data_IF_196786445165
#
_entry.id   IF_196786445165
#
_cell.length_a   1.000
_cell.length_b   1.000
_cell.length_c   1.000
_cell.angle_alpha   90.00
_cell.angle_beta   90.00
_cell.angle_gamma   90.00
#
_symmetry.space_group_name_H-M   'P 1'
#
loop_
_entity.id
_entity.type
_entity.pdbx_description
1 polymer ?
#
# COMPACT_ATOMS: atom_id res chain seq x y z
N UNK A 1 21.11 -5.96 31.00
CA UNK A 1 20.03 -6.30 30.76
C UNK A 1 19.53 -6.03 29.53
N UNK A 2 20.00 -6.86 28.50
CA UNK A 2 19.66 -6.88 26.93
C UNK A 2 18.15 -7.57 26.66
N UNK A 3 17.24 -6.43 26.40
CA UNK A 3 15.72 -6.60 25.59
C UNK A 3 16.22 -7.90 24.64
N UNK A 4 15.38 -9.33 24.94
CA UNK A 4 15.47 -10.64 23.32
C UNK A 4 14.52 -9.84 22.53
N UNK A 5 13.61 -8.77 22.46
CA UNK A 5 12.70 -7.91 21.65
C UNK A 5 12.99 -6.80 21.15
N UNK A 6 13.77 -6.83 20.04
CA UNK A 6 14.03 -5.62 19.64
C UNK A 6 12.82 -4.86 19.58
N UNK A 7 13.21 -3.74 19.28
CA UNK A 7 12.31 -2.53 19.16
C UNK A 7 11.36 -2.82 17.84
N UNK A 8 9.98 -2.89 18.38
CA UNK A 8 9.09 -3.30 17.29
C UNK A 8 8.79 -1.87 16.40
N UNK A 9 8.58 -2.42 15.00
CA UNK A 9 8.75 -1.17 14.15
C UNK A 9 7.74 -0.20 14.06
N UNK A 10 8.07 1.02 13.52
CA UNK A 10 6.99 2.05 14.09
C UNK A 10 5.82 1.00 12.70
N UNK A 11 4.80 1.46 13.67
CA UNK A 11 3.42 1.12 12.88
C UNK A 11 2.25 2.06 13.04
N UNK A 12 3.20 3.51 13.29
CA UNK A 12 1.99 4.65 12.70
C UNK A 12 1.85 5.33 11.96
N UNK A 13 0.18 4.57 11.60
CA UNK A 13 -0.41 4.69 10.17
C UNK A 13 0.24 6.42 9.62
N UNK A 14 0.71 6.71 8.42
CA UNK A 14 1.14 7.87 7.63
C UNK A 14 0.15 7.99 6.61
N UNK A 15 -0.74 9.36 7.07
CA UNK A 15 -1.72 9.50 6.38
C UNK A 15 -1.49 10.36 5.22
N UNK A 16 -1.50 10.16 3.95
CA UNK A 16 -1.33 11.18 2.61
C UNK A 16 -2.36 11.77 1.83
N UNK A 17 -2.34 12.84 1.49
CA UNK A 17 -3.22 13.47 1.06
C UNK A 17 -3.08 13.36 -0.44
N UNK A 18 -3.89 12.66 -1.80
CA UNK A 18 -3.13 12.73 -2.70
C UNK A 18 -4.61 13.39 -3.85
N UNK A 19 -4.31 13.85 -5.07
CA UNK A 19 -5.16 14.11 -5.84
C UNK A 19 -4.98 13.43 -7.18
N UNK A 20 -6.45 12.55 -7.53
CA UNK A 20 -6.43 11.79 -8.78
C UNK A 20 -6.45 12.30 -9.78
N UNK A 21 -6.26 11.51 -10.78
CA UNK A 21 -7.33 12.05 -12.29
C UNK A 21 -8.67 11.81 -11.85
N UNK A 22 -9.27 12.52 -12.93
CA UNK A 22 -10.85 11.91 -12.82
C UNK A 22 -10.78 10.47 -13.61
N UNK A 23 -10.03 9.95 -14.42
CA UNK A 23 -10.34 8.83 -14.98
C UNK A 23 -9.97 7.51 -13.77
N UNK A 24 -9.16 7.63 -13.52
CA UNK A 24 -8.07 7.23 -12.28
C UNK A 24 -9.61 6.90 -10.90
N UNK A 25 -9.74 8.18 -10.26
CA UNK A 25 -11.32 8.07 -9.79
C UNK A 25 -12.44 7.63 -9.89
N UNK A 26 -12.59 7.58 -11.20
CA UNK A 26 -13.63 6.53 -11.53
C UNK A 26 -13.55 5.30 -11.78
N UNK A 27 -12.36 4.37 -12.39
CA UNK A 27 -11.97 3.26 -12.43
C UNK A 27 -11.67 2.33 -10.93
N UNK A 28 -11.26 3.22 -9.72
CA UNK A 28 -10.94 2.74 -8.64
C UNK A 28 -12.55 3.16 -7.84
N UNK A 29 -13.59 4.08 -8.31
CA UNK A 29 -15.11 3.46 -8.06
C UNK A 29 -15.92 2.47 -8.61
N UNK A 30 -15.65 1.99 -9.63
CA UNK A 30 -15.80 0.75 -10.49
C UNK A 30 -15.48 -0.29 -10.09
N UNK A 31 -14.09 -0.23 -9.79
CA UNK A 31 -13.26 -1.30 -8.85
C UNK A 31 -14.07 -2.00 -7.22
N UNK A 32 -14.38 -0.85 -6.65
CA UNK A 32 -15.31 -1.07 -5.09
C UNK A 32 -16.83 -1.55 -5.48
N UNK A 33 -17.22 -0.99 -6.48
CA UNK A 33 -18.63 -1.44 -6.85
C UNK A 33 -18.23 -3.26 -7.05
N UNK A 34 -17.45 -3.76 -8.11
CA UNK A 34 -17.36 -5.15 -7.94
C UNK A 34 -16.88 -5.70 -7.33
N UNK A 35 -15.92 -5.02 -6.21
CA UNK A 35 -15.23 -5.95 -5.13
C UNK A 35 -16.48 -6.02 -4.18
N UNK A 36 -17.21 -5.26 -4.29
CA UNK A 36 -18.57 -5.25 -3.22
C UNK A 36 -19.74 -6.09 -4.03
N UNK A 37 -19.32 -6.50 -5.46
CA UNK A 37 -20.39 -7.66 -5.97
C UNK A 37 -19.54 -9.26 -5.88
N UNK A 38 -18.78 -9.29 -5.70
CA UNK A 38 -17.99 -10.49 -5.74
C UNK A 38 -17.53 -10.64 -4.38
N UNK A 39 -17.49 -10.15 -3.08
CA UNK A 39 -17.55 -10.35 -2.01
C UNK A 39 -18.29 -10.34 -0.99
N UNK A 40 -19.51 -9.81 -1.29
CA UNK A 40 -20.58 -9.30 -0.69
C UNK A 40 -20.67 -8.12 0.41
N UNK A 41 -19.13 -7.24 -0.01
CA UNK A 41 -19.25 -7.00 1.43
C UNK A 41 -18.75 -5.17 0.69
N UNK A 42 -19.83 -4.07 1.06
CA UNK A 42 -19.62 -2.89 0.60
C UNK A 42 -18.06 -2.15 0.80
N UNK A 43 -17.12 -1.82 0.26
CA UNK A 43 -16.27 -0.97 1.02
C UNK A 43 -15.96 0.48 -0.23
N UNK A 44 -15.67 1.07 0.39
CA UNK A 44 -15.13 2.46 -0.58
C UNK A 44 -13.61 1.93 -1.07
N UNK A 45 -13.72 2.98 -2.32
CA UNK A 45 -12.63 3.01 -2.93
C UNK A 45 -11.24 3.10 -2.13
N UNK A 46 -11.55 4.79 -1.20
CA UNK A 46 -10.08 5.08 -0.37
C UNK A 46 -9.73 3.59 0.54
N UNK A 47 -10.34 2.97 1.23
CA UNK A 47 -10.04 1.50 1.60
C UNK A 47 -9.31 0.43 1.32
N UNK A 48 -10.10 0.28 -0.35
CA UNK A 48 -8.79 -0.37 -1.14
C UNK A 48 -8.10 -0.41 -1.59
N UNK A 49 -7.51 1.39 -1.61
CA UNK A 49 -6.44 1.82 -1.94
C UNK A 49 -4.82 1.55 -1.54
N UNK A 50 -4.80 1.29 -0.27
CA UNK A 50 -3.57 0.79 0.71
C UNK A 50 -3.71 -0.48 0.34
N UNK A 51 -4.70 -1.57 0.00
CA UNK A 51 -3.88 -2.71 -0.11
C UNK A 51 -3.80 -3.26 -1.88
N UNK A 52 -4.51 -2.61 -2.51
CA UNK A 52 -3.85 -2.08 -3.81
C UNK A 52 -2.48 -1.64 -4.12
N UNK A 53 -1.73 -0.58 -3.75
CA UNK A 53 -0.37 -0.15 -3.51
C UNK A 53 0.75 -1.09 -2.96
N UNK A 54 0.03 -1.79 -1.73
CA UNK A 54 0.62 -3.20 -1.32
C UNK A 54 1.00 -4.15 -2.39
N UNK A 55 -0.03 -4.45 -2.65
CA UNK A 55 -0.08 -5.79 -4.10
C UNK A 55 0.66 -5.09 -4.94
N UNK A 56 0.80 -4.04 -5.72
CA UNK A 56 1.73 -3.27 -6.78
C UNK A 56 2.82 -3.47 -6.44
N UNK A 57 3.58 -2.44 -5.28
CA UNK A 57 4.64 -2.46 -4.85
C UNK A 57 5.04 -3.92 -4.04
N UNK A 58 4.90 -4.88 -3.72
CA UNK A 58 4.95 -6.18 -3.66
C UNK A 58 4.95 -6.65 -4.58
N UNK A 59 4.87 -7.09 -5.82
CA UNK A 59 4.45 -7.55 -6.94
C UNK A 59 5.73 -7.00 -7.87
N UNK A 60 6.04 -5.71 -8.01
CA UNK A 60 6.93 -5.38 -9.45
C UNK A 60 8.59 -5.73 -8.34
N UNK A 61 8.90 -6.74 -9.34
CA UNK A 61 9.86 -7.50 -9.16
C UNK A 61 11.62 -6.35 -9.04
N UNK A 62 11.39 -4.68 -10.29
CA UNK A 62 12.13 -3.40 -10.33
C UNK A 62 11.84 -2.97 -9.07
N UNK A 63 11.18 -2.49 -8.98
CA UNK A 63 10.82 -1.53 -7.67
C UNK A 63 11.54 -2.28 -6.76
N UNK A 64 11.02 -3.66 -6.39
CA UNK A 64 11.78 -4.59 -5.15
C UNK A 64 13.13 -4.78 -5.10
N UNK A 65 14.33 -4.88 -6.21
CA UNK A 65 15.38 -4.63 -6.89
C UNK A 65 15.95 -3.32 -6.46
N UNK A 66 15.43 -2.34 -6.53
CA UNK A 66 16.08 -0.75 -6.88
C UNK A 66 16.04 -0.54 -5.17
N UNK A 67 14.87 -1.13 -4.61
CA UNK A 67 14.42 -0.76 -3.39
C UNK A 67 15.46 -1.25 -2.22
N UNK A 68 16.04 -2.80 -2.43
CA UNK A 68 17.20 -3.08 -1.77
C UNK A 68 18.25 -2.36 -2.12
N UNK A 69 18.65 -2.10 -3.42
CA UNK A 69 20.21 -1.42 -3.38
C UNK A 69 20.38 -0.01 -3.10
N UNK A 70 19.29 0.60 -2.97
CA UNK A 70 19.06 2.13 -1.88
C UNK A 70 18.81 2.10 -0.75
N UNK A 71 18.06 0.42 0.15
CA UNK A 71 18.75 0.56 1.25
C UNK A 71 20.16 0.18 1.64
N UNK A 72 20.89 -0.45 0.76
CA UNK A 72 22.41 -0.83 1.14
C UNK A 72 22.92 0.67 1.02
N UNK A 73 23.09 1.44 0.16
CA UNK A 73 23.45 2.78 -0.06
C UNK A 73 23.13 3.67 1.10
N UNK A 74 22.01 3.67 1.85
CA UNK A 74 21.66 4.76 2.69
C UNK A 74 22.22 4.21 4.11
N UNK A 75 22.93 3.07 3.94
CA UNK A 75 23.50 2.66 5.27
C UNK A 75 22.03 2.27 6.76
N UNK A 76 20.89 1.81 6.22
CA UNK A 76 20.02 1.88 7.34
C UNK A 76 19.71 0.01 6.78
#
# INVERSE_FOLDING_TARGET
MTLRLARLPDRTPVRMNIALEPELAAALQDYAIIYSETYGDTQKAEALIPAMLDTFLSTDTGFRRARRELKTQTGV
#
